data_IF_613742570354
#
_entry.id   IF_613742570354
#
_cell.length_a   1.000
_cell.length_b   1.000
_cell.length_c   1.000
_cell.angle_alpha   90.00
_cell.angle_beta   90.00
_cell.angle_gamma   90.00
#
_symmetry.space_group_name_H-M   'P 1'
#
loop_
_entity.id
_entity.type
_entity.pdbx_description
1 polymer ?
#
# COMPACT_ATOMS: atom_id res chain seq x y z
N UNK A 1 22.47 -4.92 3.63
CA UNK A 1 21.39 -5.32 4.07
C UNK A 1 21.66 -5.86 5.44
N UNK A 2 21.25 -6.35 6.70
CA UNK A 2 21.55 -6.97 8.00
C UNK A 2 20.55 -8.32 7.44
N UNK A 3 20.93 -9.45 7.81
CA UNK A 3 19.74 -10.69 7.91
C UNK A 3 18.48 -10.53 8.65
N UNK A 4 18.73 -9.83 9.69
CA UNK A 4 17.37 -9.85 10.36
C UNK A 4 16.60 -8.44 9.87
N UNK A 5 17.32 -7.31 9.23
CA UNK A 5 15.71 -6.28 8.43
C UNK A 5 15.70 -7.00 7.00
N UNK A 6 15.97 -8.03 6.22
CA UNK A 6 15.93 -9.03 5.74
C UNK A 6 14.46 -9.77 5.53
N UNK A 7 14.98 -10.48 6.62
CA UNK A 7 13.70 -10.99 7.46
C UNK A 7 12.44 -10.17 7.58
N UNK A 8 12.44 -9.06 8.51
CA UNK A 8 11.60 -8.63 8.73
C UNK A 8 10.70 -7.83 7.40
N UNK A 9 11.32 -7.17 6.48
CA UNK A 9 10.63 -7.20 5.15
C UNK A 9 10.48 -7.95 4.30
N UNK A 10 10.63 -9.58 4.11
CA UNK A 10 10.07 -10.40 4.09
C UNK A 10 8.91 -10.83 4.29
N UNK A 11 8.39 -10.52 6.22
CA UNK A 11 7.33 -10.74 7.32
C UNK A 11 6.34 -9.56 6.96
N UNK A 12 6.77 -8.62 6.77
CA UNK A 12 5.96 -7.90 6.62
C UNK A 12 5.30 -7.56 4.91
N UNK A 13 6.04 -8.05 3.82
CA UNK A 13 5.13 -8.21 2.62
C UNK A 13 4.46 -9.56 2.71
N UNK A 14 4.42 -10.92 3.84
CA UNK A 14 3.66 -12.00 3.32
C UNK A 14 2.61 -11.43 4.91
N UNK A 15 2.79 -10.99 5.83
CA UNK A 15 1.85 -11.11 6.73
C UNK A 15 1.03 -9.45 6.53
N UNK A 16 1.63 -8.45 6.14
CA UNK A 16 0.99 -6.87 6.13
C UNK A 16 1.19 -6.04 7.58
N UNK A 17 0.86 -5.20 7.34
CA UNK A 17 0.46 -3.77 8.38
C UNK A 17 -0.26 -3.35 8.82
N UNK A 18 -0.35 -3.61 10.27
CA UNK A 18 -1.70 -2.81 10.35
C UNK A 18 -1.58 -1.27 10.92
N UNK A 19 -2.18 0.15 10.45
CA UNK A 19 -2.18 1.15 10.84
C UNK A 19 -2.89 1.30 11.91
N UNK A 20 -2.30 2.00 12.92
CA UNK A 20 -3.55 2.71 14.02
C UNK A 20 -4.00 3.55 13.75
N UNK A 21 -3.80 4.44 13.05
CA UNK A 21 -4.73 5.56 12.48
C UNK A 21 -5.07 5.61 10.54
N UNK A 22 -6.11 6.11 10.19
CA UNK A 22 -6.29 6.40 8.87
C UNK A 22 -5.42 7.35 8.55
N UNK A 23 -4.35 7.27 8.31
CA UNK A 23 -3.36 8.32 7.47
C UNK A 23 -3.84 8.96 5.94
N UNK A 24 -4.02 10.42 6.90
CA UNK A 24 -3.67 10.85 5.37
C UNK A 24 -3.00 10.66 4.38
N UNK A 25 -3.43 10.53 2.89
CA UNK A 25 -2.90 9.86 2.45
C UNK A 25 -3.00 8.56 1.84
N UNK A 26 -3.09 7.15 3.06
CA UNK A 26 -3.58 6.24 2.87
C UNK A 26 -4.87 5.62 2.51
N UNK A 27 -5.44 6.93 1.59
CA UNK A 27 -6.70 6.63 0.70
C UNK A 27 -6.28 5.34 -0.22
N UNK A 28 -5.45 4.64 0.48
CA UNK A 28 -5.90 3.14 -0.83
C UNK A 28 -6.90 2.81 -0.92
N UNK A 29 -7.31 2.58 -2.31
CA UNK A 29 -8.80 2.22 -2.79
C UNK A 29 -8.34 0.76 -2.41
N UNK A 30 -9.75 0.54 -2.05
CA UNK A 30 -10.45 -1.24 -1.30
C UNK A 30 -10.84 -1.97 -2.66
N UNK A 31 -10.08 -2.91 -3.44
CA UNK A 31 -10.14 -3.83 -4.48
C UNK A 31 -10.00 -2.84 -5.93
N UNK A 32 -9.73 -3.64 -6.72
CA UNK A 32 -8.94 -3.38 -8.27
C UNK A 32 -7.95 -4.60 -8.35
N UNK A 33 -7.45 -4.22 -10.00
CA UNK A 33 -6.76 -4.80 -10.14
C UNK A 33 -5.06 -4.59 -9.74
N UNK A 34 -4.40 -5.17 -9.11
CA UNK A 34 -2.90 -5.08 -9.24
C UNK A 34 -2.53 -5.26 -7.50
N UNK A 35 -1.90 -4.48 -6.88
CA UNK A 35 -1.39 -4.47 -5.10
C UNK A 35 -2.52 -2.74 -4.56
N UNK A 36 -3.67 -2.55 -4.77
CA UNK A 36 -4.59 -1.46 -4.64
C UNK A 36 -4.80 -1.83 -3.08
N UNK A 37 -4.48 -2.86 -2.51
CA UNK A 37 -4.80 -2.68 -0.83
C UNK A 37 -3.32 -3.04 -0.24
N UNK A 38 -2.31 -2.52 -0.98
CA UNK A 38 -0.78 -2.27 -0.16
C UNK A 38 -0.29 -0.74 -0.38
N UNK A 39 0.05 -0.63 0.79
CA UNK A 39 1.16 0.80 0.85
C UNK A 39 2.66 0.50 0.84
N UNK A 40 3.18 1.70 0.29
CA UNK A 40 4.41 1.69 0.01
C UNK A 40 5.14 2.45 1.26
N UNK A 41 5.86 1.63 2.28
CA UNK A 41 6.55 1.64 3.49
C UNK A 41 8.24 1.77 3.06
N UNK A 42 9.01 2.57 3.89
CA UNK A 42 10.39 2.68 3.81
C UNK A 42 11.13 2.42 4.94
N UNK A 43 11.63 1.31 5.20
CA UNK A 43 12.33 0.10 6.39
C UNK A 43 13.37 0.57 6.01
N UNK A 44 14.83 1.26 6.69
CA UNK A 44 16.15 1.08 6.54
C UNK A 44 16.83 0.93 5.29
N UNK A 45 16.36 2.36 4.87
CA UNK A 45 16.47 2.85 3.62
C UNK A 45 15.57 2.06 2.26
N UNK A 46 15.40 1.17 2.42
CA UNK A 46 14.51 0.23 1.48
C UNK A 46 12.97 0.72 1.23
N UNK A 47 12.62 0.92 0.33
CA UNK A 47 10.87 1.11 -0.41
C UNK A 47 10.29 -0.32 -0.38
N UNK A 48 9.46 -0.88 0.39
CA UNK A 48 8.63 -2.39 -0.32
C UNK A 48 7.03 -1.73 -0.11
N UNK A 49 6.51 -2.53 -0.50
CA UNK A 49 5.03 -2.26 -0.72
C UNK A 49 4.60 -4.05 0.09
N UNK A 50 3.51 -2.84 1.10
CA UNK A 50 3.08 -3.93 1.80
C UNK A 50 1.37 -3.81 2.13
N UNK A 51 1.00 -5.18 2.28
CA UNK A 51 -1.22 -5.64 2.32
C UNK A 51 -1.10 -4.46 3.67
N UNK A 52 -1.74 -3.79 3.19
CA UNK A 52 -2.55 -3.10 4.73
C UNK A 52 -3.97 -3.09 4.89
N UNK A 53 -4.90 -3.67 3.96
CA UNK A 53 -6.31 -3.90 3.89
C UNK A 53 -6.91 -5.12 3.83
N UNK A 54 -5.83 -5.88 3.07
CA UNK A 54 -6.01 -7.46 3.35
C UNK A 54 -6.60 -8.07 4.62
N UNK A 55 -7.48 -9.29 4.70
CA UNK A 55 -7.79 -10.38 5.66
C UNK A 55 -6.53 -10.22 6.50
N UNK A 56 -5.38 -11.04 5.89
CA UNK A 56 -4.33 -11.12 6.83
C UNK A 56 -3.45 -10.00 6.99
N UNK A 57 -3.80 -8.75 6.60
CA UNK A 57 -3.18 -7.96 7.32
C UNK A 57 -4.20 -6.98 8.84
N UNK A 58 -5.41 -6.98 8.73
CA UNK A 58 -5.64 -7.51 9.82
C UNK A 58 -5.33 -7.74 11.16
N UNK A 59 -4.63 -9.03 11.23
CA UNK A 59 -4.50 -10.07 12.08
C UNK A 59 -3.29 -9.71 12.36
N UNK A 60 -2.80 -8.82 11.43
CA UNK A 60 -0.96 -8.73 11.65
C UNK A 60 -0.29 -8.31 12.84
N UNK A 61 0.98 -9.28 13.15
CA UNK A 61 1.43 -8.47 14.43
C UNK A 61 1.91 -7.56 14.29
N UNK A 62 2.64 -6.83 13.22
CA UNK A 62 3.00 -5.71 12.91
C UNK A 62 2.19 -3.98 12.98
N UNK A 63 2.92 -3.58 13.31
CA UNK A 63 1.72 -2.50 13.77
C UNK A 63 2.47 -0.90 13.56
N UNK A 64 1.96 -0.51 12.59
CA UNK A 64 2.50 1.33 12.49
C UNK A 64 1.73 2.08 13.44
N UNK A 65 2.97 2.79 14.35
CA UNK A 65 2.22 3.65 14.93
C UNK A 65 1.80 4.77 13.58
N UNK A 66 1.34 5.79 14.53
CA UNK A 66 0.82 7.53 13.88
C UNK A 66 2.03 8.28 13.20
N UNK A 67 2.33 8.25 11.74
CA UNK A 67 3.23 8.81 11.51
C UNK A 67 3.28 10.63 11.75
N UNK A 68 4.48 10.71 12.18
CA UNK A 68 4.87 12.23 12.60
C UNK A 68 4.83 13.31 11.25
N UNK A 69 5.12 14.15 11.36
CA UNK A 69 5.30 15.19 10.44
C UNK A 69 6.17 15.20 8.70
N UNK A 70 6.88 13.74 8.95
CA UNK A 70 8.36 13.89 8.27
C UNK A 70 7.22 12.70 7.84
N UNK A 71 6.55 12.13 8.11
CA UNK A 71 5.63 10.75 7.53
C UNK A 71 6.54 9.28 8.47
N UNK A 72 7.48 9.80 9.39
CA UNK A 72 8.14 8.51 10.58
C UNK A 72 7.09 7.83 11.39
N UNK A 73 6.99 6.56 11.30
CA UNK A 73 6.73 5.90 12.12
C UNK A 73 7.18 5.00 13.24
N UNK A 74 6.79 4.75 14.04
CA UNK A 74 7.53 3.39 14.87
C UNK A 74 6.74 2.29 14.70
N UNK A 75 7.39 0.96 14.02
CA UNK A 75 6.91 -0.23 13.86
C UNK A 75 7.61 -0.55 15.17
N UNK A 76 6.23 -1.88 15.92
CA UNK A 76 5.79 -2.46 16.50
C UNK A 76 5.64 -4.02 16.27
N UNK A 77 6.05 -4.96 16.94
CA UNK A 77 5.72 -6.30 16.34
C UNK A 77 4.93 -6.22 18.31
N UNK A 78 3.55 -6.32 18.01
CA UNK A 78 2.58 -6.17 19.21
C UNK A 78 2.42 -5.24 19.81
N UNK A 79 3.14 -4.90 20.98
CA UNK A 79 3.22 -4.18 21.95
C UNK A 79 4.48 -3.48 21.81
N UNK A 80 5.64 -4.15 21.31
CA UNK A 80 7.10 -4.12 21.60
C UNK A 80 7.80 -3.19 20.45
N UNK A 81 8.33 -2.00 20.00
CA UNK A 81 8.81 -1.34 19.23
C UNK A 81 10.17 -2.13 18.55
N UNK A 82 10.34 -2.53 17.43
CA UNK A 82 11.12 -2.96 16.72
C UNK A 82 11.74 -2.35 15.34
N UNK A 83 11.31 -1.42 15.03
CA UNK A 83 12.02 -0.58 14.11
C UNK A 83 11.62 0.74 13.96
N UNK A 84 11.97 1.59 13.24
CA UNK A 84 11.54 2.96 12.53
C UNK A 84 11.24 2.68 11.26
N UNK A 85 10.08 2.76 10.56
CA UNK A 85 9.40 2.87 8.98
C UNK A 85 9.10 4.41 8.77
N UNK A 86 9.11 4.71 7.60
CA UNK A 86 8.60 5.83 6.94
C UNK A 86 7.68 5.66 5.64
N UNK A 87 6.11 6.72 5.50
CA UNK A 87 5.25 6.75 4.30
C UNK A 87 6.19 7.31 3.36
N UNK A 88 6.32 7.01 2.08
CA UNK A 88 6.63 8.25 1.20
C UNK A 88 6.21 9.11 0.58
N UNK A 89 6.18 10.59 0.93
CA UNK A 89 5.21 11.47 0.61
C UNK A 89 4.53 10.82 -1.43
N UNK A 90 3.60 11.04 -1.43
CA UNK A 90 3.32 11.38 -2.59
C UNK A 90 3.40 12.58 -3.65
N UNK A 91 3.72 12.33 -4.43
CA UNK A 91 4.54 13.28 -5.61
C UNK A 91 3.38 14.52 -5.94
N UNK A 92 4.25 16.24 -5.94
CA UNK A 92 3.42 16.98 -6.16
C UNK A 92 2.32 16.78 -7.43
N UNK A 93 2.58 16.08 -8.22
CA UNK A 93 1.83 15.81 -9.69
C UNK A 93 0.27 14.69 -9.05
N UNK A 94 0.99 14.01 -8.38
CA UNK A 94 -0.44 12.61 -8.30
C UNK A 94 -1.66 13.79 -7.33
N UNK A 95 -1.07 15.07 -6.76
CA UNK A 95 -2.93 15.42 -6.66
C UNK A 95 -3.21 16.63 -7.54
N UNK A 96 -2.81 16.41 -8.58
CA UNK A 96 -3.03 17.24 -9.88
C UNK A 96 -4.03 16.24 -10.67
N UNK A 97 -4.74 17.18 -11.83
CA UNK A 97 -6.05 16.76 -12.44
C UNK A 97 -5.64 16.65 -14.36
N UNK A 98 -5.93 15.98 -14.42
CA UNK A 98 -6.16 15.47 -16.40
C UNK A 98 -6.49 16.82 -17.24
N UNK A 99 -6.47 16.90 -18.03
CA UNK A 99 -6.69 18.42 -18.64
C UNK A 99 -8.57 18.49 -18.86
N UNK A 100 -9.15 17.01 -19.03
CA UNK A 100 -10.30 16.72 -18.54
C UNK A 100 -11.10 17.31 -17.38
N UNK A 101 -10.01 17.61 -16.17
CA UNK A 101 -10.36 18.05 -14.73
C UNK A 101 -10.70 16.50 -14.12
N UNK A 102 -10.29 15.50 -14.44
CA UNK A 102 -10.16 14.11 -13.12
C UNK A 102 -9.08 13.78 -12.41
N UNK A 103 -9.13 13.78 -11.24
CA UNK A 103 -7.78 13.52 -10.60
C UNK A 103 -7.10 12.61 -10.68
N UNK A 104 -5.50 12.56 -10.94
CA UNK A 104 -4.81 11.41 -11.21
C UNK A 104 -5.41 10.38 -9.86
N UNK A 105 -5.34 10.55 -8.59
CA UNK A 105 -6.09 9.50 -7.86
C UNK A 105 -6.82 8.65 -8.31
N UNK A 106 -8.15 9.10 -9.01
CA UNK A 106 -8.67 8.03 -9.42
C UNK A 106 -8.75 7.52 -11.00
N UNK A 107 -7.16 7.83 -11.43
CA UNK A 107 -7.37 6.96 -12.82
C UNK A 107 -6.21 5.82 -12.26
N UNK A 108 -5.47 6.37 -11.69
CA UNK A 108 -3.82 5.34 -11.10
C UNK A 108 -3.48 5.10 -10.05
N UNK A 109 -2.86 3.81 -9.20
CA UNK A 109 -2.56 4.05 -8.30
C UNK A 109 -0.98 4.62 -8.07
N UNK A 110 -0.87 5.10 -6.77
CA UNK A 110 0.88 5.34 -6.85
C UNK A 110 1.38 4.33 -6.10
N UNK A 111 2.41 3.99 -6.90
CA UNK A 111 3.29 2.77 -6.51
C UNK A 111 4.90 3.05 -5.92
N UNK A 112 5.32 3.54 -4.78
CA UNK A 112 6.86 4.38 -4.40
C UNK A 112 5.70 5.75 -4.38
N UNK A 113 6.99 6.54 -5.32
CA UNK A 113 7.54 7.96 -5.49
C UNK A 113 7.22 8.40 -6.91
N UNK A 114 7.09 7.42 -7.40
CA UNK A 114 7.55 8.09 -9.24
C UNK A 114 6.44 6.69 -10.13
N UNK A 115 6.02 5.69 -9.72
CA UNK A 115 5.19 5.05 -10.60
C UNK A 115 3.44 4.99 -10.40
N UNK A 116 3.17 5.06 -11.40
CA UNK A 116 1.36 5.07 -11.62
C UNK A 116 0.88 3.90 -12.26
N UNK A 117 0.51 3.27 -11.63
CA UNK A 117 -0.23 1.83 -11.98
C UNK A 117 -1.74 1.95 -12.62
N UNK A 118 -2.55 1.94 -13.63
CA UNK A 118 -3.40 2.22 -14.47
C UNK A 118 -3.58 1.00 -15.03
N UNK A 119 -4.93 1.01 -15.03
CA UNK A 119 -5.41 -0.31 -16.32
C UNK A 119 -6.26 0.45 -17.37
N UNK A 120 -6.14 0.42 -18.40
CA UNK A 120 -6.74 1.35 -19.45
C UNK A 120 -7.94 1.17 -19.73
N UNK A 121 -8.43 0.17 -19.30
CA UNK A 121 -9.93 -0.66 -19.47
C UNK A 121 -10.45 -0.81 -17.73
N UNK A 122 -11.81 -0.46 -17.31
CA UNK A 122 -11.64 -0.50 -15.85
C UNK A 122 -12.10 -1.67 -15.33
N UNK A 123 -12.36 -2.39 -16.89
CA UNK A 123 -13.75 -3.84 -16.25
C UNK A 123 -12.74 -5.08 -17.14
N UNK A 124 -12.96 -5.82 -17.20
CA UNK A 124 -12.63 -7.16 -17.04
C UNK A 124 -13.48 -8.17 -17.98
N UNK A 125 -13.12 -8.61 -19.11
CA UNK A 125 -14.30 -9.87 -19.96
C UNK A 125 -14.43 -10.78 -19.20
N UNK A 126 -13.02 -11.26 -18.46
CA UNK A 126 -13.37 -12.64 -17.26
C UNK A 126 -14.02 -12.75 -16.54
N UNK A 127 -14.60 -11.30 -15.68
CA UNK A 127 -15.22 -11.14 -14.45
C UNK A 127 -16.69 -10.86 -15.25
N UNK A 128 -16.96 -9.99 -16.23
CA UNK A 128 -18.36 -9.84 -17.07
C UNK A 128 -19.10 -11.23 -17.37
N UNK A 129 -18.06 -12.13 -17.62
CA UNK A 129 -18.62 -13.47 -18.24
C UNK A 129 -19.47 -14.14 -16.75
N UNK A 130 -18.79 -13.50 -16.10
CA UNK A 130 -19.06 -14.44 -14.50
C UNK A 130 -18.73 -15.91 -13.99
N UNK A 131 -18.52 -16.59 -15.72
CA UNK A 131 -18.63 -17.76 -15.90
C UNK A 131 -16.66 -18.54 -15.65
N UNK A 132 -16.01 -17.52 -15.92
CA UNK A 132 -14.75 -17.24 -15.99
C UNK A 132 -13.67 -16.75 -15.08
N UNK A 133 -14.69 -16.18 -14.06
CA UNK A 133 -13.61 -15.17 -13.18
C UNK A 133 -12.58 -15.23 -12.48
N UNK A 134 -11.51 -14.90 -12.36
CA UNK A 134 -10.07 -15.78 -11.73
C UNK A 134 -10.19 -15.44 -10.41
N UNK A 135 -10.19 -16.42 -9.70
CA UNK A 135 -10.23 -16.31 -8.06
C UNK A 135 -9.39 -14.96 -6.80
N UNK A 136 -8.33 -15.38 -8.08
CA UNK A 136 -7.02 -14.60 -7.28
C UNK A 136 -7.50 -12.82 -7.74
N UNK A 137 -8.38 -12.25 -8.37
CA UNK A 137 -8.63 -10.99 -8.62
C UNK A 137 -9.57 -10.44 -7.26
N UNK A 138 -9.19 -9.23 -7.12
CA UNK A 138 -9.91 -8.51 -6.05
C UNK A 138 -11.02 -7.62 -6.62
N UNK A 139 -11.19 -7.57 -7.88
CA UNK A 139 -12.23 -6.46 -8.44
C UNK A 139 -13.73 -7.27 -8.06
#
# INVERSE_FOLDING_TARGET
MNPTTRQLMTELQTRGLRLEAPHAGAASRRGGAGPSDHKAVTVDGVTLMVPVHTHGAFDSPFVAGTPDAQGRATLRHGTIPIAQLSFPKAPRFYGRQTADGIPYQQIATLHGTDVLATTVLQTCIRYESRRKACRFCAI
#
